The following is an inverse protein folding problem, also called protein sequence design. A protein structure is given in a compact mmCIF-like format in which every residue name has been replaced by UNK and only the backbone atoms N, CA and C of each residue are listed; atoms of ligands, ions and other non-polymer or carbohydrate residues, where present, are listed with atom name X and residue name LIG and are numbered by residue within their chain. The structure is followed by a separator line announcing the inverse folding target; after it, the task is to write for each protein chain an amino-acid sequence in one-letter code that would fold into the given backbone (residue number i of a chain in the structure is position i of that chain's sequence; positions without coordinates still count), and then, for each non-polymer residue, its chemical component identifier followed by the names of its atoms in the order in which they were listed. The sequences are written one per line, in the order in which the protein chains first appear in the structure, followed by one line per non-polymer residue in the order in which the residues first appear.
data_IF_024411929380
#
_entry.id   IF_024411929380
#
_cell.length_a   1.000
_cell.length_b   1.000
_cell.length_c   1.000
_cell.angle_alpha   90.00
_cell.angle_beta   90.00
_cell.angle_gamma   90.00
#
_symmetry.space_group_name_H-M   'P 1'
#
loop_
_entity.id
_entity.type
_entity.pdbx_description
1 polymer ?
#
# COMPACT_ATOMS: atom_id res chain seq x y z
N UNK A 1 -59.27 -16.44 19.32
CA UNK A 1 -58.23 -15.17 19.02
C UNK A 1 -57.03 -16.00 19.99
N UNK A 2 -56.41 -16.30 19.63
CA UNK A 2 -54.86 -16.35 20.22
C UNK A 2 -54.00 -15.93 19.93
N UNK A 3 -53.31 -15.16 21.00
CA UNK A 3 -52.38 -13.91 20.40
C UNK A 3 -50.81 -14.96 20.30
N UNK A 4 -50.25 -14.66 19.22
CA UNK A 4 -48.91 -15.20 18.85
C UNK A 4 -47.81 -14.13 19.05
N UNK A 5 -46.98 -13.65 19.75
CA UNK A 5 -46.23 -12.66 20.29
C UNK A 5 -45.18 -13.37 18.97
N UNK A 6 -44.78 -12.35 18.36
CA UNK A 6 -43.09 -12.94 17.77
C UNK A 6 -42.49 -13.17 18.42
N UNK A 7 -41.75 -14.74 17.91
CA UNK A 7 -40.20 -14.95 18.53
C UNK A 7 -39.15 -13.87 18.56
N UNK A 8 -38.59 -13.76 19.61
CA UNK A 8 -37.14 -13.09 20.08
C UNK A 8 -36.47 -13.01 19.19
N UNK A 9 -35.68 -12.15 18.31
CA UNK A 9 -34.55 -12.22 17.85
C UNK A 9 -33.07 -12.97 18.81
N UNK A 10 -33.42 -13.66 19.36
CA UNK A 10 -32.22 -14.56 20.34
C UNK A 10 -32.22 -15.75 20.01
N UNK A 11 -32.96 -16.27 19.14
CA UNK A 11 -32.82 -17.82 18.66
C UNK A 11 -31.70 -18.11 17.99
N UNK A 12 -30.34 -17.44 17.91
CA UNK A 12 -29.06 -17.88 17.69
C UNK A 12 -28.93 -18.84 18.27
N UNK A 13 -28.70 -19.92 18.07
CA UNK A 13 -27.92 -20.83 18.89
C UNK A 13 -26.69 -20.55 19.24
N UNK A 14 -26.11 -20.03 20.89
CA UNK A 14 -24.33 -19.54 21.31
C UNK A 14 -23.72 -20.62 20.62
N UNK A 15 -22.70 -20.34 19.78
CA UNK A 15 -21.74 -21.13 18.82
C UNK A 15 -21.39 -22.34 19.98
N UNK A 16 -20.98 -23.39 19.93
CA UNK A 16 -20.28 -24.27 20.74
C UNK A 16 -18.60 -23.67 20.67
N UNK A 17 -17.63 -24.14 21.61
CA UNK A 17 -16.32 -23.79 21.62
C UNK A 17 -15.71 -24.59 20.20
N UNK A 18 -16.09 -25.50 19.56
CA UNK A 18 -15.56 -26.25 18.67
C UNK A 18 -16.18 -25.56 17.52
N UNK A 19 -17.12 -25.00 17.09
CA UNK A 19 -17.71 -24.13 16.08
C UNK A 19 -16.94 -22.83 16.32
N UNK A 20 -16.38 -21.85 17.40
CA UNK A 20 -16.03 -20.77 17.71
C UNK A 20 -14.94 -21.19 17.05
N UNK A 21 -14.04 -22.11 17.36
CA UNK A 21 -12.47 -22.12 17.21
C UNK A 21 -12.38 -22.83 15.89
N UNK A 22 -13.58 -23.57 14.85
CA UNK A 22 -13.10 -23.57 13.39
C UNK A 22 -13.73 -22.58 12.51
N UNK A 23 -14.78 -21.15 13.32
CA UNK A 23 -14.82 -20.03 13.03
C UNK A 23 -13.61 -19.00 12.91
N UNK A 24 -12.80 -18.76 14.27
CA UNK A 24 -11.44 -18.48 14.08
C UNK A 24 -11.01 -18.74 13.35
N UNK A 25 -10.44 -20.10 13.00
CA UNK A 25 -9.77 -20.15 11.68
C UNK A 25 -10.18 -20.00 10.44
N UNK A 26 -11.05 -20.41 10.02
CA UNK A 26 -11.84 -19.83 8.82
C UNK A 26 -11.75 -18.42 8.20
N UNK A 27 -12.16 -17.38 9.25
CA UNK A 27 -12.03 -15.93 9.64
C UNK A 27 -10.53 -15.52 9.30
N UNK A 28 -9.74 -16.17 10.04
CA UNK A 28 -7.87 -16.07 10.37
C UNK A 28 -7.51 -16.11 8.18
N UNK A 29 -8.22 -17.57 8.26
CA UNK A 29 -7.70 -17.78 7.11
C UNK A 29 -7.99 -16.69 5.78
N UNK A 30 -9.10 -16.11 5.88
CA UNK A 30 -9.83 -15.44 5.08
C UNK A 30 -9.00 -14.12 4.94
N UNK A 31 -8.72 -13.88 5.83
CA UNK A 31 -7.98 -12.46 6.16
C UNK A 31 -6.68 -12.20 5.92
N UNK A 32 -6.02 -13.54 5.78
CA UNK A 32 -4.34 -13.84 5.53
C UNK A 32 -4.66 -13.60 4.11
N UNK A 33 -5.87 -14.68 2.98
CA UNK A 33 -5.79 -14.52 1.53
C UNK A 33 -6.28 -12.88 1.25
N UNK A 34 -6.88 -12.54 1.93
CA UNK A 34 -7.12 -11.26 1.38
C UNK A 34 -5.96 -9.71 1.58
N UNK A 35 -5.21 -10.34 2.75
CA UNK A 35 -4.28 -9.77 2.51
C UNK A 35 -3.36 -10.09 1.33
N UNK A 36 -2.77 -11.30 0.77
CA UNK A 36 -1.86 -11.43 -0.35
C UNK A 36 -2.47 -11.42 -1.39
N UNK A 37 -3.88 -11.38 -1.77
CA UNK A 37 -4.68 -10.73 -2.75
C UNK A 37 -3.66 -9.29 -2.97
N UNK A 38 -4.04 -8.00 -1.75
CA UNK A 38 -3.48 -7.07 -1.56
C UNK A 38 -1.91 -6.77 -2.05
N UNK A 39 -0.68 -7.65 -1.65
CA UNK A 39 0.36 -7.56 -1.96
C UNK A 39 0.76 -7.93 -3.13
N UNK A 40 -0.24 -8.82 -3.93
CA UNK A 40 -0.09 -9.45 -5.25
C UNK A 40 -0.54 -8.60 -6.16
N UNK A 41 -1.62 -7.57 -5.70
CA UNK A 41 -1.81 -6.26 -6.82
C UNK A 41 -1.50 -4.99 -6.38
N UNK A 42 -0.54 -4.46 -5.04
CA UNK A 42 0.82 -4.20 -5.03
C UNK A 42 1.92 -3.80 -5.95
N UNK A 43 1.92 -5.38 -6.24
CA UNK A 43 3.42 -6.18 -7.00
C UNK A 43 2.96 -5.95 -8.59
N UNK A 44 1.48 -5.74 -9.06
CA UNK A 44 1.47 -5.69 -10.02
C UNK A 44 1.54 -4.43 -10.76
N UNK A 45 1.72 -2.92 -9.77
CA UNK A 45 1.32 -1.47 -10.20
C UNK A 45 2.33 -1.20 -9.76
N UNK A 46 3.86 -1.66 -9.02
CA UNK A 46 4.72 -1.35 -9.10
C UNK A 46 5.79 -1.84 -9.77
N UNK A 47 6.32 -0.92 -10.72
CA UNK A 47 7.07 -1.33 -11.68
C UNK A 47 8.28 -2.73 -10.67
N UNK A 48 8.62 -3.34 -11.75
CA UNK A 48 9.58 -4.15 -11.32
C UNK A 48 9.95 -5.16 -10.26
N UNK A 49 7.84 -5.11 -9.88
CA UNK A 49 7.88 -6.21 -8.57
C UNK A 49 6.87 -6.90 -9.29
N UNK A 50 6.51 -7.30 -10.00
CA UNK A 50 5.38 -8.21 -10.94
C UNK A 50 5.72 -9.90 -10.71
N UNK A 51 4.94 -10.49 -9.86
CA UNK A 51 5.30 -12.03 -9.84
C UNK A 51 5.88 -11.78 -7.99
N UNK A 52 6.49 -10.00 -7.18
CA UNK A 52 7.09 -10.67 -6.33
C UNK A 52 6.13 -10.60 -4.87
N UNK A 53 4.99 -10.59 -5.08
CA UNK A 53 3.91 -10.44 -3.90
C UNK A 53 3.78 -11.28 -2.57
N UNK A 54 5.11 -12.55 -2.61
CA UNK A 54 5.24 -13.07 -1.63
C UNK A 54 6.74 -12.65 -0.76
N UNK A 55 7.16 -11.62 -1.32
CA UNK A 55 7.98 -10.62 -0.93
C UNK A 55 7.55 -9.58 0.18
N UNK A 56 7.36 -9.55 1.30
CA UNK A 56 5.98 -8.61 1.87
C UNK A 56 7.16 -7.47 2.20
N UNK A 57 8.06 -7.12 2.72
CA UNK A 57 8.99 -5.57 2.45
C UNK A 57 9.48 -5.36 1.62
N UNK A 58 9.86 -6.17 0.55
CA UNK A 58 10.40 -5.96 -0.67
C UNK A 58 9.44 -5.08 -1.34
N UNK A 59 8.41 -5.90 -1.47
CA UNK A 59 7.26 -4.81 -2.29
C UNK A 59 6.84 -3.32 -1.27
N UNK A 60 6.56 -3.56 -0.30
CA UNK A 60 6.57 -2.33 0.52
C UNK A 60 7.14 -1.02 0.46
N UNK A 61 8.61 -1.33 0.28
CA UNK A 61 10.05 -0.73 0.28
C UNK A 61 9.65 -0.11 -1.26
N UNK A 62 9.67 -1.01 -2.37
CA UNK A 62 9.42 -0.13 -3.88
C UNK A 62 8.09 0.57 -3.80
N UNK A 63 7.19 -0.04 -3.30
CA UNK A 63 6.12 0.82 -3.21
C UNK A 63 6.10 2.02 -2.96
N UNK A 64 7.04 2.45 -1.89
CA UNK A 64 7.23 3.73 -0.94
C UNK A 64 8.39 4.32 -1.80
N UNK A 65 9.28 3.54 -2.81
CA UNK A 65 10.11 4.38 -3.60
C UNK A 65 9.69 5.16 -4.51
N UNK A 66 8.48 4.22 -5.28
CA UNK A 66 7.84 4.58 -6.73
C UNK A 66 7.06 5.97 -6.00
N UNK A 67 6.26 5.76 -4.74
CA UNK A 67 5.38 6.96 -4.96
C UNK A 67 6.45 8.27 -4.27
N UNK A 68 7.12 8.34 -3.91
CA UNK A 68 8.02 9.27 -4.07
C UNK A 68 8.52 9.51 -5.35
N UNK A 69 8.67 8.84 -6.20
CA UNK A 69 8.96 9.63 -7.36
C UNK A 69 8.00 9.97 -8.08
N UNK A 70 6.99 9.61 -7.77
CA UNK A 70 5.43 9.93 -8.88
C UNK A 70 5.42 11.41 -7.89
N UNK A 71 5.91 11.75 -6.95
CA UNK A 71 5.26 12.68 -6.59
C UNK A 71 6.10 13.90 -6.95
N UNK A 72 8.00 13.92 -7.08
CA UNK A 72 8.75 14.76 -7.77
C UNK A 72 8.55 14.54 -9.29
N UNK A 73 7.91 13.49 -10.04
CA UNK A 73 7.48 13.81 -11.40
C UNK A 73 6.11 14.60 -11.57
N UNK A 74 5.24 14.47 -11.07
CA UNK A 74 4.03 15.44 -10.56
C UNK A 74 4.68 16.62 -10.56
N UNK A 75 5.76 16.81 -9.91
CA UNK A 75 6.15 18.25 -9.22
C UNK A 75 6.99 19.08 -10.47
N UNK A 76 7.61 18.01 -11.58
CA UNK A 76 7.72 18.23 -12.71
C UNK A 76 6.81 18.84 -14.24
N UNK A 77 5.76 18.06 -14.06
CA UNK A 77 4.42 18.33 -14.42
C UNK A 77 4.05 19.63 -14.49
N UNK A 78 3.82 19.64 -13.30
CA UNK A 78 2.64 21.03 -12.56
C UNK A 78 3.96 22.15 -12.97
N UNK A 79 5.16 22.07 -13.43
CA UNK A 79 6.30 22.91 -13.37
C UNK A 79 5.96 23.80 -14.93
N UNK A 80 5.99 22.42 -15.51
CA UNK A 80 5.45 22.60 -16.93
C UNK A 80 4.64 23.06 -17.75
N UNK A 81 3.85 22.96 -16.93
CA UNK A 81 2.08 23.20 -17.25
C UNK A 81 2.22 24.90 -16.67
N UNK A 82 2.59 25.34 -15.67
CA UNK A 82 2.99 26.53 -15.55
C UNK A 82 3.57 27.53 -16.47
N UNK A 83 4.53 26.83 -17.01
CA UNK A 83 5.03 27.42 -18.12
C UNK A 83 4.48 27.61 -19.41
N UNK A 84 3.53 26.95 -19.34
CA UNK A 84 2.61 27.25 -20.17
C UNK A 84 1.18 27.86 -19.88
N UNK A 85 1.21 28.31 -18.82
CA UNK A 85 0.20 29.40 -18.63
C UNK A 85 -0.49 28.75 -17.86
N UNK A 86 -0.69 27.67 -17.61
CA UNK A 86 -2.12 26.51 -16.77
C UNK A 86 -1.59 26.65 -15.14
N UNK A 87 -2.96 27.11 -14.77
CA UNK A 87 -3.01 27.36 -13.09
C UNK A 87 -3.12 25.66 -12.63
N UNK A 88 -2.21 25.51 -12.07
CA UNK A 88 -1.94 24.44 -11.41
C UNK A 88 -2.67 24.34 -9.82
N UNK A 89 -2.70 25.84 -9.13
CA UNK A 89 -2.97 25.30 -7.65
C UNK A 89 -3.45 24.60 -6.48
N UNK A 90 -4.68 24.31 -7.57
CA UNK A 90 -5.61 22.72 -7.15
C UNK A 90 -4.99 22.09 -6.52
N UNK A 91 -3.94 21.59 -7.66
CA UNK A 91 -3.02 20.35 -7.72
C UNK A 91 -1.73 20.62 -6.36
N UNK A 92 -1.44 21.73 -6.28
CA UNK A 92 -0.38 21.68 -5.29
C UNK A 92 -0.10 21.09 -3.86
N UNK A 93 0.77 20.23 -3.58
CA UNK A 93 1.39 19.39 -1.93
C UNK A 93 1.82 20.41 -1.58
N UNK A 94 2.04 20.32 -0.45
CA UNK A 94 2.55 21.14 0.45
C UNK A 94 4.41 20.95 0.43
N UNK A 95 5.03 22.04 0.67
CA UNK A 95 6.40 22.33 0.08
C UNK A 95 7.13 21.14 1.02
N UNK A 96 6.74 21.23 2.39
CA UNK A 96 7.60 20.03 3.45
C UNK A 96 7.16 19.09 2.73
N UNK A 97 6.20 18.53 1.97
CA UNK A 97 5.51 16.72 1.59
C UNK A 97 6.76 16.46 0.02
N UNK A 98 7.23 17.75 -0.46
CA UNK A 98 8.03 17.56 -1.48
C UNK A 98 9.53 17.84 -1.79
N UNK A 99 10.05 18.24 -0.41
CA UNK A 99 11.17 18.46 0.51
C UNK A 99 11.52 17.12 0.65
N UNK A 100 10.39 16.06 1.42
CA UNK A 100 10.83 15.10 2.13
C UNK A 100 10.89 14.34 1.37
N UNK A 101 9.79 14.13 0.30
CA UNK A 101 10.08 13.16 -1.07
C UNK A 101 11.44 13.23 -1.78
N UNK A 102 11.84 14.46 -2.11
CA UNK A 102 13.50 14.93 -2.56
C UNK A 102 14.34 14.23 -1.96
N UNK A 103 14.21 14.49 -0.74
CA UNK A 103 15.58 14.08 0.79
C UNK A 103 15.77 12.91 0.61
N UNK A 104 14.60 12.15 0.57
CA UNK A 104 14.53 10.86 0.96
C UNK A 104 15.32 9.79 -0.49
N UNK A 105 14.82 10.20 -1.61
CA UNK A 105 15.25 10.19 -2.55
C UNK A 105 16.88 10.20 -3.03
N UNK A 106 17.13 10.94 -2.46
CA UNK A 106 18.45 11.26 -2.79
C UNK A 106 19.08 10.39 -1.57
N UNK A 107 18.74 10.24 -0.84
CA UNK A 107 19.59 9.49 0.27
C UNK A 107 19.95 8.21 -0.41
N UNK A 108 18.59 7.56 -1.23
CA UNK A 108 18.28 6.14 -1.56
C UNK A 108 19.13 6.10 -2.74
N UNK A 109 19.82 6.78 -3.45
CA UNK A 109 20.51 7.24 -4.48
C UNK A 109 21.96 7.15 -4.08
N UNK A 110 22.07 8.12 -3.38
CA UNK A 110 23.71 7.96 -2.75
C UNK A 110 23.93 6.77 -1.90
N UNK A 111 22.84 5.82 -1.32
CA UNK A 111 23.01 4.83 -0.56
C UNK A 111 23.59 3.39 -1.84
N UNK A 112 22.79 3.82 -2.89
CA UNK A 112 22.65 2.79 -4.61
C UNK A 112 24.15 2.89 -4.85
N UNK A 113 24.57 4.38 -5.09
CA UNK A 113 25.86 4.43 -5.79
C UNK A 113 27.02 3.73 -4.64
N UNK A 114 26.74 4.28 -3.67
CA UNK A 114 28.20 3.62 -2.55
C UNK A 114 28.49 2.09 -2.76
N UNK A 115 27.31 1.77 -2.56
CA UNK A 115 27.00 0.20 -2.46
C UNK A 115 27.54 -0.29 -4.33
N UNK A 116 27.48 0.01 -4.64
CA UNK A 116 28.31 -0.20 -6.64
C UNK A 116 29.29 -0.43 -6.66
N UNK A 117 29.85 1.42 -5.87
CA UNK A 117 31.22 2.12 -5.81
C UNK A 117 32.23 0.64 -5.18
N UNK A 118 31.81 0.02 -4.23
CA UNK A 118 32.22 -1.05 -3.08
C UNK A 118 32.76 -2.62 -4.32
N UNK A 119 31.40 -3.00 -4.69
CA UNK A 119 31.63 -3.85 -5.72
C UNK A 119 32.20 -3.94 -6.43
N UNK A 120 32.67 -3.19 -7.51
CA UNK A 120 33.12 -3.14 -8.35
C UNK A 120 34.80 -2.85 -8.43
N UNK A 121 35.42 -2.94 -7.03
CA UNK A 121 36.53 -2.83 -6.44
C UNK A 121 37.36 -4.36 -6.00
N UNK A 122 36.46 -5.59 -6.66
CA UNK A 122 37.39 -6.85 -6.03
C UNK A 122 37.56 -7.19 -7.16
#
# INVERSE_FOLDING_TARGET
MGSQSPTNANDRPRLTEAQKKENHIRSEQKRREAIREGFDRLASIVPGMEGQGRSEAVVLEATIKYMREQIVERQKIMADARAQGIDTSAWDLPKETLEACNTQLQRTRDEEAQMNGTNGKS
#
